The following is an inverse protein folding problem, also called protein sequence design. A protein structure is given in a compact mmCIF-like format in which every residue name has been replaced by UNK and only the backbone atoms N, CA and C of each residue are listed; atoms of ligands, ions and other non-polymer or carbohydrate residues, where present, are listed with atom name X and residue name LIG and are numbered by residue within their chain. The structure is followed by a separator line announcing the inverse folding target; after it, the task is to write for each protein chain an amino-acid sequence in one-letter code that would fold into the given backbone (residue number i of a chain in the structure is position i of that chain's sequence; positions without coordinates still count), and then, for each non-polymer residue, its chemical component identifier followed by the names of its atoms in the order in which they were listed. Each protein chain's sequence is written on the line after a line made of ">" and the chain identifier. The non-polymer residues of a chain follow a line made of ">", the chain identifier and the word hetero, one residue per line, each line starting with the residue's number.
data_IF_122480752232
#
_entry.id   IF_122480752232
#
_cell.length_a   1.000
_cell.length_b   1.000
_cell.length_c   1.000
_cell.angle_alpha   90.00
_cell.angle_beta   90.00
_cell.angle_gamma   90.00
#
_symmetry.space_group_name_H-M   'P 1'
#
loop_
_entity.id
_entity.type
_entity.pdbx_description
1 polymer ?
#
# COMPACT_ATOMS: atom_id res chain seq x y z
N UNK A 1 -0.83 -10.59 4.64
CA UNK A 1 -1.08 -9.20 4.77
C UNK A 1 -1.65 -8.34 4.12
N UNK A 2 -3.17 -9.27 4.33
CA UNK A 2 -4.09 -8.56 3.31
C UNK A 2 -5.01 -7.16 3.46
N UNK A 3 -5.40 -7.03 5.05
CA UNK A 3 -6.06 -6.03 5.66
C UNK A 3 -5.26 -4.56 5.02
N UNK A 4 -3.38 -4.94 5.67
CA UNK A 4 -2.79 -3.62 5.91
C UNK A 4 -2.84 -3.20 4.19
N UNK A 5 -2.54 -4.50 3.27
CA UNK A 5 -2.11 -3.20 1.94
C UNK A 5 -3.09 -2.91 1.27
N UNK A 6 -4.38 -3.54 1.24
CA UNK A 6 -5.95 -2.98 1.03
C UNK A 6 -5.86 -1.77 1.93
N UNK A 7 -5.78 -1.12 2.96
CA UNK A 7 -6.21 -0.52 3.36
C UNK A 7 -4.96 0.87 3.30
N UNK A 8 -4.08 0.68 2.96
CA UNK A 8 -2.91 1.59 2.45
C UNK A 8 -3.34 2.07 1.08
N UNK A 9 -3.30 1.16 0.15
CA UNK A 9 -3.42 1.15 -1.10
C UNK A 9 -4.25 2.64 -1.17
N UNK A 10 -5.94 2.13 -0.45
CA UNK A 10 -7.15 3.25 -0.65
C UNK A 10 -6.87 4.65 0.28
N UNK A 11 -6.50 4.28 1.14
CA UNK A 11 -6.15 5.43 2.21
C UNK A 11 -4.96 6.05 1.28
N UNK A 12 -3.84 5.57 0.43
CA UNK A 12 -3.07 6.92 0.16
C UNK A 12 -3.59 7.20 -1.36
N UNK A 13 -4.48 7.03 -1.97
CA UNK A 13 -5.37 6.88 -3.30
C UNK A 13 -6.26 8.18 -2.85
N UNK A 14 -7.17 7.97 -1.81
CA UNK A 14 -8.04 9.36 -1.04
C UNK A 14 -7.44 10.21 -0.61
N UNK A 15 -6.15 10.02 0.20
CA UNK A 15 -5.44 11.65 0.11
C UNK A 15 -4.64 12.38 -0.19
N UNK A 16 -4.11 11.43 -1.90
CA UNK A 16 -3.55 12.07 -3.23
C UNK A 16 -4.75 12.69 -3.71
N UNK A 17 -6.06 11.93 -4.10
CA UNK A 17 -7.15 12.63 -4.43
C UNK A 17 -7.55 14.10 -4.00
N UNK A 18 -7.75 13.97 -2.24
CA UNK A 18 -7.73 15.39 -2.09
C UNK A 18 -6.88 16.53 -2.25
N UNK A 19 -5.53 16.25 -2.27
CA UNK A 19 -4.29 17.45 -2.82
C UNK A 19 -4.60 17.78 -3.89
N UNK A 20 -5.32 17.02 -4.84
CA UNK A 20 -5.29 17.31 -6.27
C UNK A 20 -6.10 18.26 -6.28
N UNK A 21 -7.46 17.97 -5.79
CA UNK A 21 -8.38 18.55 -5.67
C UNK A 21 -8.23 20.31 -5.07
N UNK A 22 -7.26 19.77 -4.12
CA UNK A 22 -7.53 21.11 -3.31
C UNK A 22 -6.82 22.31 -3.64
N UNK A 23 -5.23 21.58 -4.53
CA UNK A 23 -4.07 22.18 -5.32
C UNK A 23 -4.45 22.08 -6.89
N UNK A 24 -5.03 22.49 -7.34
CA UNK A 24 -5.62 22.30 -9.30
C UNK A 24 -4.31 22.68 -10.14
N UNK A 25 -3.08 22.42 -9.52
CA UNK A 25 -1.82 22.96 -10.22
C UNK A 25 -1.00 21.31 -10.89
N UNK A 26 -0.78 22.26 -12.14
CA UNK A 26 -0.23 20.44 -12.91
C UNK A 26 1.00 20.36 -12.50
N UNK A 27 2.09 20.52 -11.90
CA UNK A 27 3.39 20.29 -11.12
C UNK A 27 2.54 19.58 -10.04
N UNK A 28 1.78 19.46 -9.66
CA UNK A 28 0.82 19.16 -8.24
C UNK A 28 0.47 17.88 -8.65
N UNK A 29 -0.56 17.82 -9.91
CA UNK A 29 -1.26 16.43 -10.28
C UNK A 29 -0.28 15.44 -10.81
N UNK A 30 0.58 16.00 -11.81
CA UNK A 30 1.78 15.28 -12.31
C UNK A 30 2.16 14.10 -10.79
N UNK A 31 2.89 14.80 -9.72
CA UNK A 31 3.74 14.12 -8.85
C UNK A 31 2.72 13.17 -8.35
N UNK A 32 0.91 14.03 -8.08
CA UNK A 32 0.09 12.65 -7.34
C UNK A 32 0.25 11.63 -8.36
N UNK A 33 0.03 11.60 -9.79
CA UNK A 33 0.10 10.39 -10.23
C UNK A 33 1.67 9.91 -10.40
N UNK A 34 2.56 10.68 -10.05
CA UNK A 34 3.87 9.64 -10.14
C UNK A 34 3.76 8.85 -8.83
N UNK A 35 3.33 9.61 -7.50
CA UNK A 35 3.40 8.63 -6.35
C UNK A 35 2.36 8.21 -6.39
N UNK A 36 1.41 7.66 -6.67
CA UNK A 36 0.57 7.17 -7.06
C UNK A 36 1.01 5.67 -7.67
N UNK A 37 1.82 5.92 -9.31
CA UNK A 37 2.32 4.74 -9.83
C UNK A 37 3.45 3.93 -9.08
N UNK A 38 4.39 4.66 -8.39
CA UNK A 38 5.95 4.12 -7.37
C UNK A 38 5.24 3.49 -6.35
N UNK A 39 4.56 3.93 -5.91
CA UNK A 39 3.79 2.99 -4.81
C UNK A 39 2.75 1.80 -5.17
N UNK A 40 1.80 1.79 -6.02
CA UNK A 40 1.51 0.79 -6.93
C UNK A 40 2.27 -0.40 -6.87
N UNK A 41 3.56 -0.05 -7.51
CA UNK A 41 5.07 -0.98 -8.17
C UNK A 41 5.39 -1.61 -6.58
N UNK A 42 5.49 -0.72 -5.38
CA UNK A 42 6.75 -0.50 -4.09
C UNK A 42 5.89 -1.55 -3.55
N UNK A 43 4.72 -1.11 -3.41
CA UNK A 43 3.96 -1.44 -2.47
C UNK A 43 3.51 -3.46 -2.45
N UNK A 44 3.48 -3.98 -3.46
CA UNK A 44 3.33 -5.77 -3.39
C UNK A 44 4.78 -6.08 -2.96
N UNK A 45 5.97 -5.18 -3.44
CA UNK A 45 7.44 -5.69 -3.60
C UNK A 45 7.73 -5.84 -2.23
N UNK A 46 7.40 -4.70 -1.39
CA UNK A 46 7.40 -4.07 0.15
C UNK A 46 6.24 -5.70 0.93
N UNK A 47 5.51 -5.67 0.40
CA UNK A 47 4.16 -6.29 1.24
C UNK A 47 4.77 -8.38 1.16
N UNK A 48 5.34 -8.50 -0.14
CA UNK A 48 6.27 -9.79 -0.37
C UNK A 48 7.10 -10.11 0.22
N UNK A 49 8.34 -9.14 0.67
CA UNK A 49 9.64 -9.51 1.40
C UNK A 49 9.11 -9.56 3.13
N UNK A 50 8.27 -8.81 3.21
CA UNK A 50 7.79 -8.70 4.84
C UNK A 50 6.85 -9.76 4.97
N UNK A 51 6.54 -10.43 4.10
CA UNK A 51 5.85 -11.78 4.19
C UNK A 51 6.75 -12.95 4.23
N UNK A 52 8.00 -12.86 3.43
CA UNK A 52 9.19 -13.84 3.29
C UNK A 52 9.60 -13.77 4.74
N UNK A 53 10.21 -12.45 4.90
CA UNK A 53 10.94 -12.25 6.63
C UNK A 53 9.90 -12.83 7.61
N UNK A 54 8.76 -12.35 7.91
CA UNK A 54 8.28 -13.04 8.86
C UNK A 54 7.85 -14.69 8.81
N UNK A 55 7.78 -15.54 7.45
CA UNK A 55 8.00 -16.74 7.84
C UNK A 55 9.14 -17.44 7.87
N UNK A 56 10.66 -16.65 8.11
CA UNK A 56 11.91 -17.00 7.94
C UNK A 56 12.34 -16.57 9.39
N UNK A 57 11.68 -15.65 10.06
CA UNK A 57 11.30 -15.62 11.66
C UNK A 57 10.68 -16.21 12.48
N UNK A 58 10.20 -17.61 11.62
CA UNK A 58 9.14 -18.36 12.82
C UNK A 58 8.05 -17.93 13.52
N UNK A 59 7.58 -16.71 13.35
CA UNK A 59 6.44 -15.98 13.46
C UNK A 59 5.29 -17.44 13.00
N UNK A 60 4.20 -18.13 13.90
CA UNK A 60 3.15 -18.36 13.42
C UNK A 60 2.06 -17.77 13.08
N UNK A 61 2.17 -18.60 11.83
CA UNK A 61 0.55 -17.81 11.36
C UNK A 61 -0.62 -18.44 12.08
N UNK A 62 -1.54 -17.19 12.01
CA UNK A 62 -2.79 -17.10 12.65
C UNK A 62 -3.19 -18.61 11.56
N UNK A 63 -3.83 -19.89 12.08
CA UNK A 63 -4.78 -20.68 11.23
C UNK A 63 -5.75 -21.27 12.27
N UNK A 64 -7.02 -20.42 11.42
CA UNK A 64 -8.70 -20.99 12.12
C UNK A 64 -8.90 -21.87 11.71
N UNK A 65 -8.40 -23.22 12.70
CA UNK A 65 -9.38 -24.34 12.38
C UNK A 65 -10.23 -24.63 12.91
N UNK A 66 -11.16 -24.57 12.11
CA UNK A 66 -12.66 -24.76 12.11
C UNK A 66 -12.72 -25.95 12.37
N UNK A 67 -12.86 -27.02 13.57
CA UNK A 67 -13.46 -27.90 13.51
C UNK A 67 -14.67 -28.23 13.60
#
# INVERSE_FOLDING_TARGET
>A
MHAATKAGTVGLASLLLAVAIAIPDITVISRVIGTMLFIFITAPVAAHLLGKATQESGYKIWRNNKK
#
